data_IF_532413182565
#
_entry.id   IF_532413182565
#
_cell.length_a   1.000
_cell.length_b   1.000
_cell.length_c   1.000
_cell.angle_alpha   90.00
_cell.angle_beta   90.00
_cell.angle_gamma   90.00
#
_symmetry.space_group_name_H-M   'P 1'
#
loop_
_entity.id
_entity.type
_entity.pdbx_description
1 polymer ?
#
# COMPACT_ATOMS: atom_id res chain seq x y z
N UNK A 1 9.77 -9.56 -3.25
CA UNK A 1 10.74 -10.17 -4.40
C UNK A 1 11.44 -11.18 -3.68
N UNK A 2 11.60 -12.29 -4.20
CA UNK A 2 12.66 -13.09 -3.14
C UNK A 2 13.82 -13.38 -4.28
N UNK A 3 15.02 -12.76 -3.45
CA UNK A 3 16.12 -12.18 -4.44
C UNK A 3 16.62 -14.35 -4.49
N UNK A 4 17.23 -14.34 -6.19
CA UNK A 4 17.81 -15.37 -6.55
C UNK A 4 19.06 -15.37 -5.56
N UNK A 5 19.07 -16.56 -5.25
CA UNK A 5 19.95 -17.59 -4.32
C UNK A 5 19.93 -19.02 -4.34
N UNK A 6 20.35 -19.79 -2.94
CA UNK A 6 20.57 -21.23 -2.85
C UNK A 6 18.60 -21.69 -2.93
N UNK A 7 18.94 -22.97 -3.90
CA UNK A 7 17.13 -23.11 -3.86
C UNK A 7 16.73 -23.44 -2.21
N UNK A 8 17.43 -24.67 -1.74
CA UNK A 8 17.00 -24.89 0.04
C UNK A 8 16.55 -23.58 0.91
N UNK A 9 17.23 -22.69 0.58
CA UNK A 9 16.98 -21.12 1.07
C UNK A 9 15.76 -20.58 0.41
N UNK A 10 15.50 -20.42 -0.57
CA UNK A 10 14.41 -19.55 -1.52
C UNK A 10 13.21 -20.28 -0.80
N UNK A 11 13.26 -21.82 -0.68
CA UNK A 11 12.32 -22.62 -0.40
C UNK A 11 11.52 -22.35 0.99
N UNK A 12 12.57 -22.33 1.89
CA UNK A 12 12.35 -21.87 3.63
C UNK A 12 11.98 -20.69 3.13
N UNK A 13 12.38 -19.54 2.85
CA UNK A 13 11.68 -18.59 3.01
C UNK A 13 10.07 -17.92 2.23
N UNK A 14 10.34 -18.48 0.79
CA UNK A 14 8.61 -19.05 0.61
C UNK A 14 8.21 -19.67 1.86
N UNK A 15 8.27 -20.74 2.36
CA UNK A 15 7.28 -21.47 3.29
C UNK A 15 7.03 -20.53 4.76
N UNK A 16 8.25 -19.80 4.98
CA UNK A 16 8.34 -18.61 6.12
C UNK A 16 6.68 -17.26 5.32
N UNK A 17 7.08 -17.09 4.44
CA UNK A 17 5.90 -16.29 3.84
C UNK A 17 4.88 -16.60 3.76
N UNK A 18 4.64 -17.84 3.31
CA UNK A 18 3.95 -18.53 3.18
C UNK A 18 2.65 -18.55 4.93
N UNK A 19 2.91 -19.27 5.45
CA UNK A 19 3.07 -19.26 6.76
C UNK A 19 2.39 -17.57 7.48
N UNK A 20 3.74 -17.15 7.41
CA UNK A 20 3.74 -15.47 8.10
C UNK A 20 2.45 -14.79 7.52
N UNK A 21 1.73 -15.55 6.16
CA UNK A 21 0.39 -14.93 5.65
C UNK A 21 -0.36 -15.60 5.70
N UNK A 22 -0.44 -16.79 6.19
CA UNK A 22 -1.92 -17.66 6.59
C UNK A 22 -2.73 -16.96 6.91
N UNK A 23 -4.00 -17.47 6.87
CA UNK A 23 -5.28 -16.86 7.40
C UNK A 23 -4.82 -16.64 9.20
N UNK A 24 -4.89 -17.61 9.77
CA UNK A 24 -4.28 -18.34 11.32
C UNK A 24 -3.71 -16.53 11.72
N UNK A 25 -2.29 -16.67 11.02
CA UNK A 25 -1.20 -15.83 11.73
C UNK A 25 -1.56 -14.54 11.46
N UNK A 26 -1.89 -13.91 10.33
CA UNK A 26 -2.54 -12.86 10.22
C UNK A 26 -3.58 -12.40 10.79
N UNK A 27 -4.73 -12.92 11.05
CA UNK A 27 -5.42 -12.62 11.98
C UNK A 27 -5.49 -12.37 13.21
N UNK A 28 -4.44 -13.12 14.13
CA UNK A 28 -3.31 -12.34 14.97
C UNK A 28 -2.52 -11.34 14.99
N UNK A 29 -1.99 -10.83 13.81
CA UNK A 29 -0.89 -10.18 13.19
C UNK A 29 -1.69 -8.68 13.32
N UNK A 30 -2.76 -8.70 12.17
CA UNK A 30 -3.70 -7.76 12.40
C UNK A 30 -4.40 -7.52 13.79
N UNK A 31 -4.64 -8.17 14.76
CA UNK A 31 -5.34 -7.82 16.03
C UNK A 31 -4.32 -7.30 16.96
N UNK A 32 -2.91 -7.87 16.60
CA UNK A 32 -1.50 -7.11 17.70
C UNK A 32 -1.16 -5.89 17.08
N UNK A 33 -1.58 -5.51 15.91
CA UNK A 33 -0.59 -4.37 15.51
C UNK A 33 -1.57 -3.27 14.41
N UNK A 34 -2.94 -3.56 14.69
CA UNK A 34 -3.87 -2.83 14.15
C UNK A 34 -3.59 -2.17 12.60
N UNK A 35 -3.12 -3.44 12.02
CA UNK A 35 -2.87 -3.07 10.54
C UNK A 35 -4.08 -3.92 9.68
N UNK A 36 -4.42 -3.86 8.51
CA UNK A 36 -5.47 -3.86 7.90
C UNK A 36 -5.32 -5.40 7.11
N UNK A 37 -6.30 -6.54 7.05
CA UNK A 37 -6.44 -7.66 6.20
C UNK A 37 -5.22 -7.75 4.99
N UNK A 38 -4.38 -8.53 4.17
CA UNK A 38 -3.76 -8.72 3.50
C UNK A 38 -4.75 -9.91 2.56
N UNK A 39 -5.12 -10.34 3.30
CA UNK A 39 -6.15 -11.49 2.48
C UNK A 39 -8.09 -11.46 2.80
N UNK A 40 -7.93 -11.60 1.66
CA UNK A 40 -10.26 -11.57 1.94
C UNK A 40 -10.68 -12.77 2.96
N UNK A 41 -9.43 -13.81 3.09
CA UNK A 41 -10.68 -15.10 4.47
C UNK A 41 -9.95 -14.26 5.60
N UNK A 42 -9.00 -13.15 6.01
CA UNK A 42 -9.06 -12.40 7.02
C UNK A 42 -9.77 -11.37 7.57
N UNK A 43 -9.91 -10.96 6.67
CA UNK A 43 -11.15 -9.91 6.95
C UNK A 43 -12.75 -10.73 6.57
N UNK A 44 -12.88 -11.68 6.24
CA UNK A 44 -14.08 -12.69 6.82
C UNK A 44 -14.06 -13.36 7.28
N UNK A 45 -12.72 -13.34 8.39
CA UNK A 45 -12.56 -14.44 9.75
C UNK A 45 -13.73 -13.62 10.96
N UNK A 46 -14.54 -14.98 11.24
CA UNK A 46 -15.28 -14.38 12.35
C UNK A 46 -14.70 -13.93 13.37
N UNK A 47 -12.96 -14.68 14.06
CA UNK A 47 -12.26 -14.10 14.59
C UNK A 47 -12.12 -12.14 14.64
N UNK A 48 -11.86 -12.08 13.48
CA UNK A 48 -10.91 -10.65 13.02
C UNK A 48 -12.38 -9.60 12.88
N UNK A 49 -13.43 -10.17 12.67
CA UNK A 49 -14.86 -9.50 12.45
C UNK A 49 -14.95 -8.95 13.78
N UNK A 50 -15.12 -10.35 15.07
CA UNK A 50 -15.65 -9.86 16.47
C UNK A 50 -14.35 -9.12 17.14
N UNK A 51 -13.09 -8.88 16.83
CA UNK A 51 -11.95 -8.08 17.26
C UNK A 51 -12.31 -6.89 16.78
N UNK A 52 -12.87 -6.67 15.07
CA UNK A 52 -13.04 -5.37 14.68
C UNK A 52 -14.07 -4.48 15.01
N UNK A 53 -15.26 -5.27 15.52
CA UNK A 53 -16.25 -4.77 15.79
C UNK A 53 -16.34 -4.19 17.39
N UNK A 54 -15.77 -5.46 18.18
CA UNK A 54 -15.15 -4.91 19.89
C UNK A 54 -13.97 -4.20 20.44
N UNK A 55 -13.28 -3.97 19.93
CA UNK A 55 -11.86 -3.73 20.23
C UNK A 55 -11.72 -2.36 19.21
N UNK A 56 -11.62 -2.50 18.04
CA UNK A 56 -11.25 -1.35 16.77
C UNK A 56 -12.11 -1.28 16.02
N UNK A 57 -13.06 -0.61 16.79
CA UNK A 57 -14.13 -0.43 15.60
C UNK A 57 -13.98 0.61 14.32
N UNK A 58 -13.30 1.48 14.84
CA UNK A 58 -12.72 3.06 13.86
C UNK A 58 -11.80 2.02 12.55
N UNK A 59 -11.47 1.00 12.92
CA UNK A 59 -10.63 0.51 11.35
C UNK A 59 -11.58 -0.16 10.75
N UNK A 60 -13.02 -0.65 10.92
CA UNK A 60 -13.78 -0.72 9.81
C UNK A 60 -13.96 0.20 8.29
N UNK A 61 -14.23 1.05 8.03
CA UNK A 61 -14.39 1.70 7.39
C UNK A 61 -13.39 1.74 6.44
N UNK A 62 -11.56 1.13 7.20
CA UNK A 62 -10.35 1.46 6.24
C UNK A 62 -10.44 -0.02 5.91
N UNK A 63 -10.78 -1.24 6.40
CA UNK A 63 -10.98 -2.66 5.98
C UNK A 63 -12.04 -2.75 4.67
N UNK A 64 -13.07 -2.13 4.58
CA UNK A 64 -14.22 -1.94 3.69
C UNK A 64 -13.90 -1.14 2.53
N UNK A 65 -12.76 -0.70 2.85
CA UNK A 65 -12.61 0.59 1.57
C UNK A 65 -11.22 -0.26 0.51
N UNK A 66 -10.82 -0.91 1.77
CA UNK A 66 -9.92 -2.00 0.43
C UNK A 66 -10.11 -2.58 -0.74
N UNK A 67 -11.57 -2.81 -0.98
CA UNK A 67 -11.74 -2.99 -2.01
C UNK A 67 -11.67 -1.98 -3.48
N UNK A 68 -11.56 -1.10 -3.12
CA UNK A 68 -11.40 0.27 -3.37
C UNK A 68 -9.95 0.70 -4.31
N UNK A 69 -9.04 0.06 -3.38
CA UNK A 69 -8.30 0.59 -3.35
C UNK A 69 -6.98 0.66 -4.62
N UNK A 70 -6.25 1.61 -5.33
CA UNK A 70 -5.57 1.37 -6.36
C UNK A 70 -4.39 1.26 -6.19
N UNK A 71 -3.57 0.38 -6.70
CA UNK A 71 -2.24 0.45 -6.32
C UNK A 71 -1.24 1.57 -7.01
N UNK A 72 -0.24 1.88 -6.68
CA UNK A 72 0.40 3.00 -7.34
C UNK A 72 1.33 2.39 -8.39
N UNK A 73 1.68 3.48 -9.36
CA UNK A 73 2.41 2.50 -10.55
C UNK A 73 3.55 1.95 -10.03
N UNK A 74 3.93 0.63 -10.47
CA UNK A 74 5.12 -0.41 -10.63
C UNK A 74 6.23 -0.18 -11.05
N UNK A 75 6.43 1.61 -11.48
CA UNK A 75 7.65 1.71 -12.25
C UNK A 75 9.19 2.65 -11.06
N UNK A 76 10.41 1.57 -11.43
CA UNK A 76 11.77 2.10 -10.96
C UNK A 76 11.75 3.25 -10.30
N UNK A 77 11.63 4.42 -11.21
CA UNK A 77 11.63 5.80 -10.69
C UNK A 77 10.55 6.49 -9.77
N UNK A 78 9.59 5.67 -9.30
CA UNK A 78 8.12 6.32 -9.12
C UNK A 78 8.62 6.94 -7.68
N UNK A 79 9.39 7.12 -6.81
CA UNK A 79 9.91 7.90 -5.89
C UNK A 79 10.00 9.17 -6.76
N UNK A 80 10.88 9.31 -7.47
CA UNK A 80 11.26 10.30 -8.13
C UNK A 80 9.88 10.87 -9.20
N UNK A 81 8.83 10.36 -9.62
CA UNK A 81 7.59 10.71 -10.02
C UNK A 81 6.78 10.96 -9.08
N UNK A 82 7.18 10.56 -8.03
CA UNK A 82 6.25 11.15 -6.41
C UNK A 82 7.07 12.51 -6.10
N UNK A 83 7.72 13.02 -6.21
CA UNK A 83 8.63 14.08 -5.49
C UNK A 83 8.57 15.25 -6.67
N UNK A 84 8.77 15.21 -8.09
CA UNK A 84 8.36 16.03 -8.93
C UNK A 84 6.74 16.63 -9.05
N UNK A 85 6.03 15.32 -8.85
CA UNK A 85 4.51 15.62 -8.90
C UNK A 85 4.05 16.41 -7.78
N UNK A 86 4.11 15.92 -7.02
CA UNK A 86 3.63 16.60 -5.35
C UNK A 86 4.81 18.13 -5.49
N UNK A 87 5.79 18.42 -5.57
CA UNK A 87 6.74 19.84 -5.28
C UNK A 87 5.27 20.93 -6.53
N UNK A 88 5.43 20.15 -7.67
CA UNK A 88 4.67 20.84 -8.62
C UNK A 88 3.18 21.37 -8.24
N UNK A 89 2.54 20.67 -7.43
CA UNK A 89 1.07 20.62 -6.49
C UNK A 89 1.55 21.68 -5.53
N UNK A 90 2.51 21.53 -4.91
CA UNK A 90 2.10 22.43 -3.58
C UNK A 90 2.40 23.64 -3.97
N UNK A 91 2.97 24.34 -5.13
CA UNK A 91 3.01 25.38 -5.41
C UNK A 91 1.52 26.41 -5.74
N UNK A 92 1.27 25.19 -6.69
CA UNK A 92 -0.64 25.27 -6.38
C UNK A 92 -1.24 25.87 -5.12
N UNK A 93 -1.06 24.70 -4.07
CA UNK A 93 -1.40 25.04 -2.71
C UNK A 93 -1.05 26.05 -1.85
N UNK A 94 0.27 26.71 -2.46
CA UNK A 94 0.29 27.99 -1.64
C UNK A 94 0.20 29.35 -2.51
N UNK A 95 -0.67 29.23 -3.39
CA UNK A 95 -1.33 29.98 -4.29
C UNK A 95 -0.07 30.84 -5.35
N UNK A 96 1.12 30.03 -5.03
CA UNK A 96 2.19 30.55 -6.49
C UNK A 96 2.22 30.40 -8.02
N UNK A 97 0.89 29.91 -8.38
CA UNK A 97 1.12 29.58 -9.83
C UNK A 97 -0.60 29.09 -9.75
N UNK A 98 -1.40 28.59 -10.75
CA UNK A 98 -2.15 28.20 -10.98
C UNK A 98 -2.90 26.52 -10.88
N UNK A 99 -3.75 26.31 -10.33
CA UNK A 99 -4.16 24.90 -10.57
C UNK A 99 -3.70 24.02 -12.27
N UNK A 100 -4.38 24.91 -13.34
CA UNK A 100 -3.83 24.40 -14.41
C UNK A 100 -1.68 24.41 -14.50
N UNK A 101 -1.33 25.68 -14.25
CA UNK A 101 -0.24 25.61 -14.44
C UNK A 101 0.66 24.57 -13.69
N UNK A 102 0.02 24.24 -12.34
CA UNK A 102 0.75 23.26 -11.60
C UNK A 102 0.81 21.73 -12.05
N UNK A 103 -0.58 21.53 -12.75
CA UNK A 103 -0.68 20.55 -13.27
C UNK A 103 -0.36 19.90 -14.79
N UNK A 104 0.34 21.25 -15.61
CA UNK A 104 1.12 21.17 -17.08
C UNK A 104 2.60 21.09 -16.42
N UNK A 105 3.25 21.58 -16.02
CA UNK A 105 4.64 21.78 -15.22
C UNK A 105 4.66 20.37 -14.90
N UNK A 106 3.52 19.47 -13.69
CA UNK A 106 4.11 18.06 -13.50
C UNK A 106 4.19 17.00 -14.01
N UNK A 107 3.04 17.51 -15.70
CA UNK A 107 2.80 16.14 -16.27
C UNK A 107 4.32 16.13 -17.20
N UNK A 108 4.70 17.91 -17.24
CA UNK A 108 6.30 18.00 -18.66
C UNK A 108 7.62 17.32 -17.23
N UNK A 109 7.54 17.30 -15.75
CA UNK A 109 8.44 17.00 -15.06
C UNK A 109 7.89 15.90 -15.04
N UNK A 110 7.38 14.74 -14.84
CA UNK A 110 6.95 13.42 -14.89
C UNK A 110 7.53 12.90 -16.05
N UNK A 111 6.91 13.26 -17.31
CA UNK A 111 7.20 12.60 -18.61
C UNK A 111 8.72 12.79 -18.89
N UNK A 112 9.50 13.97 -17.96
CA UNK A 112 10.98 13.88 -18.54
C UNK A 112 11.68 12.46 -17.50
N UNK A 113 10.89 12.29 -16.89
CA UNK A 113 11.83 10.93 -16.00
C UNK A 113 11.21 9.91 -16.75
N UNK A 114 10.44 9.56 -17.50
CA UNK A 114 9.55 8.22 -18.12
C UNK A 114 10.05 7.61 -19.57
N UNK A 115 11.10 8.63 -19.31
CA UNK A 115 11.52 8.62 -20.75
C UNK A 115 13.21 7.95 -21.19
#
# INVERSE_FOLDING_TARGET
VMFAGDEAQQQAAFTFAAWLTSTETQVTWDEQTTFMPIRQSVADSADFQTWLNETEPRLIPFVESQQYAINRPPVAVYAELSDVFSANLERALYGQVSTEDALTNAEVAVNALLR
#
